data_IF_343669842051
#
_entry.id   IF_343669842051
#
_cell.length_a   1.000
_cell.length_b   1.000
_cell.length_c   1.000
_cell.angle_alpha   90.00
_cell.angle_beta   90.00
_cell.angle_gamma   90.00
#
_symmetry.space_group_name_H-M   'P 1'
#
loop_
_entity.id
_entity.type
_entity.pdbx_description
1 polymer ?
#
# COMPACT_ATOMS: atom_id res chain seq x y z
N UNK A 1 -26.14 -27.45 -9.43
CA UNK A 1 -26.85 -27.98 -8.46
C UNK A 1 -26.32 -27.65 -6.93
N UNK A 2 -26.97 -26.36 -6.55
CA UNK A 2 -27.01 -26.42 -5.09
C UNK A 2 -27.92 -26.74 -4.17
N UNK A 3 -27.10 -27.85 -3.74
CA UNK A 3 -28.09 -29.02 -2.19
C UNK A 3 -26.94 -28.77 -1.31
N UNK A 4 -28.24 -28.29 -0.43
CA UNK A 4 -28.36 -28.18 0.99
C UNK A 4 -27.02 -28.41 2.18
N UNK A 5 -27.31 -26.70 2.31
CA UNK A 5 -26.73 -26.33 3.61
C UNK A 5 -27.48 -26.80 4.49
N UNK A 6 -27.83 -27.69 4.89
CA UNK A 6 -28.05 -28.00 6.16
C UNK A 6 -27.94 -27.76 7.12
N UNK A 7 -28.74 -27.43 8.41
CA UNK A 7 -28.76 -26.65 9.71
C UNK A 7 -27.24 -27.31 10.49
N UNK A 8 -27.24 -28.61 10.11
CA UNK A 8 -26.40 -29.26 10.88
C UNK A 8 -24.49 -29.25 10.26
N UNK A 9 -24.99 -28.37 9.08
CA UNK A 9 -23.27 -27.76 8.60
C UNK A 9 -22.78 -27.10 9.58
N UNK A 10 -23.79 -26.08 10.63
CA UNK A 10 -22.95 -24.79 11.28
C UNK A 10 -22.64 -24.91 12.24
N UNK A 11 -22.15 -26.26 12.99
CA UNK A 11 -21.91 -26.54 14.96
C UNK A 11 -20.34 -26.43 14.22
N UNK A 12 -19.71 -26.00 13.29
CA UNK A 12 -17.94 -25.51 13.01
C UNK A 12 -17.55 -24.48 12.65
N UNK A 13 -18.72 -23.84 12.76
CA UNK A 13 -18.54 -22.42 12.47
C UNK A 13 -18.34 -21.36 13.52
N UNK A 14 -17.23 -20.99 14.02
CA UNK A 14 -17.06 -19.77 14.87
C UNK A 14 -17.75 -18.64 14.49
N UNK A 15 -19.05 -18.01 15.60
CA UNK A 15 -19.52 -17.14 15.77
C UNK A 15 -18.72 -15.68 15.56
N UNK A 16 -18.71 -15.00 14.15
CA UNK A 16 -17.60 -14.17 13.82
C UNK A 16 -17.59 -12.76 14.56
N UNK A 17 -16.80 -12.34 15.20
CA UNK A 17 -17.06 -11.54 16.43
C UNK A 17 -17.12 -10.05 16.14
N UNK A 18 -17.49 -9.42 16.31
CA UNK A 18 -17.75 -8.27 16.56
C UNK A 18 -16.29 -7.16 15.23
N UNK A 19 -15.35 -7.78 15.61
CA UNK A 19 -14.05 -7.66 15.59
C UNK A 19 -13.50 -8.29 13.36
N UNK A 20 -14.13 -9.26 13.94
CA UNK A 20 -14.06 -10.23 12.39
C UNK A 20 -14.81 -9.28 11.39
N UNK A 21 -16.54 -8.86 11.97
CA UNK A 21 -17.25 -8.40 10.98
C UNK A 21 -16.84 -7.05 10.35
N UNK A 22 -16.06 -6.03 11.47
CA UNK A 22 -15.49 -4.94 11.26
C UNK A 22 -14.03 -5.25 10.28
N UNK A 23 -13.27 -5.82 10.51
CA UNK A 23 -12.21 -5.97 9.82
C UNK A 23 -12.01 -6.94 8.36
N UNK A 24 -13.58 -7.14 8.09
CA UNK A 24 -14.11 -7.82 6.58
C UNK A 24 -14.74 -6.79 5.77
N UNK A 25 -15.63 -6.07 6.83
CA UNK A 25 -15.99 -4.51 6.31
C UNK A 25 -14.90 -3.56 5.53
N UNK A 26 -13.74 -3.66 6.72
CA UNK A 26 -12.35 -2.92 6.26
C UNK A 26 -11.79 -3.45 4.93
N UNK A 27 -11.38 -4.62 4.80
CA UNK A 27 -10.77 -5.28 3.79
C UNK A 27 -11.91 -4.94 2.63
N UNK A 28 -12.66 -4.85 2.41
CA UNK A 28 -13.51 -4.94 1.73
C UNK A 28 -13.68 -3.05 0.83
N UNK A 29 -13.42 -2.53 1.94
CA UNK A 29 -13.12 -1.03 1.27
C UNK A 29 -11.71 -0.59 1.12
N UNK A 30 -10.72 -1.57 1.12
CA UNK A 30 -9.92 -1.29 1.16
C UNK A 30 -9.74 -1.87 -0.53
N UNK A 31 -10.16 -2.52 -0.76
CA UNK A 31 -10.17 -3.27 -2.31
C UNK A 31 -11.11 -2.51 -3.30
N UNK A 32 -12.38 -2.06 -2.51
CA UNK A 32 -13.11 -1.30 -3.33
C UNK A 32 -12.91 -0.02 -3.75
N UNK A 33 -12.41 0.76 -2.97
CA UNK A 33 -11.18 1.69 -3.28
C UNK A 33 -10.30 2.09 -3.40
N UNK A 34 -9.06 1.12 -3.95
CA UNK A 34 -7.72 0.84 -4.86
C UNK A 34 -8.51 0.52 -6.21
N UNK A 35 -9.50 -0.27 -6.25
CA UNK A 35 -9.81 -0.43 -7.43
C UNK A 35 -10.57 0.30 -8.13
N UNK A 36 -11.05 1.43 -6.96
CA UNK A 36 -11.49 2.85 -7.94
C UNK A 36 -10.69 3.82 -8.18
N UNK A 37 -9.28 3.74 -7.49
CA UNK A 37 -7.96 4.06 -7.82
C UNK A 37 -7.38 4.05 -8.83
N UNK A 38 -7.73 2.86 -9.12
CA UNK A 38 -6.60 2.28 -10.28
C UNK A 38 -7.54 2.06 -11.71
N UNK A 39 -8.37 2.42 -11.78
CA UNK A 39 -9.55 2.21 -12.46
C UNK A 39 -8.81 2.78 -14.05
N UNK A 40 -7.74 3.80 -14.27
CA UNK A 40 -7.13 4.20 -15.32
C UNK A 40 -5.86 3.01 -15.74
N UNK A 41 -5.25 2.38 -14.88
CA UNK A 41 -4.11 1.09 -15.12
C UNK A 41 -4.80 0.35 -14.70
N UNK A 42 -5.39 -0.46 -16.10
CA UNK A 42 -5.81 -1.70 -15.99
C UNK A 42 -4.69 -2.95 -15.35
N UNK A 43 -4.34 -3.55 -14.38
CA UNK A 43 -3.38 -4.61 -14.06
C UNK A 43 -2.54 -4.16 -12.97
N UNK A 44 -2.76 -2.78 -12.02
CA UNK A 44 -2.31 -2.37 -10.76
C UNK A 44 -2.79 -3.07 -9.47
N UNK A 45 -2.48 -4.21 -9.24
CA UNK A 45 -2.62 -4.67 -7.96
C UNK A 45 -1.51 -4.33 -6.92
N UNK A 46 -2.10 -4.25 -6.05
CA UNK A 46 -1.54 -3.91 -4.52
C UNK A 46 -0.64 -4.92 -3.94
N UNK A 47 -0.97 -6.58 -4.69
CA UNK A 47 -0.30 -7.65 -4.55
C UNK A 47 0.15 -8.24 -5.64
N UNK A 48 0.86 -7.03 -6.27
CA UNK A 48 1.93 -7.20 -7.33
C UNK A 48 3.35 -7.15 -6.74
N UNK A 49 4.05 -8.13 -7.28
CA UNK A 49 5.06 -8.96 -6.92
C UNK A 49 6.65 -7.35 -6.89
N UNK A 50 6.71 -7.12 -5.56
CA UNK A 50 7.84 -5.58 -5.79
C UNK A 50 8.94 -5.96 -6.94
N UNK A 51 9.12 -6.90 -6.98
CA UNK A 51 10.43 -7.17 -8.11
C UNK A 51 10.09 -6.82 -9.56
N UNK A 52 9.11 -6.56 -9.68
CA UNK A 52 8.64 -5.45 -10.85
C UNK A 52 8.47 -4.13 -10.82
N UNK A 53 8.43 -3.56 -10.04
CA UNK A 53 8.55 -2.02 -9.66
C UNK A 53 10.42 -1.69 -9.52
N UNK A 54 10.80 -2.64 -9.03
CA UNK A 54 12.58 -2.43 -9.26
C UNK A 54 12.75 -2.38 -10.72
N UNK A 55 12.78 -3.34 -11.62
CA UNK A 55 12.80 -2.98 -13.56
C UNK A 55 11.85 -1.69 -13.70
N UNK A 56 11.12 -1.35 -13.24
CA UNK A 56 9.88 -0.21 -13.83
C UNK A 56 11.33 1.53 -13.71
N UNK A 57 12.60 1.38 -13.70
CA UNK A 57 13.60 2.66 -13.55
C UNK A 57 13.16 3.59 -14.99
N UNK A 58 12.31 3.26 -15.85
CA UNK A 58 11.96 3.79 -17.23
C UNK A 58 10.74 5.17 -17.08
N UNK A 59 10.12 4.87 -15.59
CA UNK A 59 9.70 5.86 -15.46
C UNK A 59 10.42 7.30 -15.42
N UNK A 60 11.36 7.65 -16.54
CA UNK A 60 12.28 8.95 -16.92
C UNK A 60 10.95 9.65 -16.97
N UNK A 61 10.64 11.11 -16.34
CA UNK A 61 10.32 12.58 -16.49
C UNK A 61 9.20 13.16 -17.51
N UNK A 62 7.98 12.10 -17.21
CA UNK A 62 6.62 12.43 -18.12
C UNK A 62 5.36 12.50 -17.45
N UNK A 63 4.59 13.47 -17.61
CA UNK A 63 3.43 13.66 -17.37
C UNK A 63 3.01 14.12 -15.46
N UNK A 64 2.59 15.10 -15.06
CA UNK A 64 2.05 15.43 -13.97
C UNK A 64 0.68 14.92 -13.49
N UNK A 65 0.36 13.76 -14.21
CA UNK A 65 -0.57 13.16 -13.97
C UNK A 65 -0.75 11.94 -12.45
N UNK A 66 -0.98 12.00 -11.58
CA UNK A 66 -1.76 11.52 -10.45
C UNK A 66 -2.09 9.63 -11.31
N UNK A 67 -1.07 8.43 -11.37
CA UNK A 67 -0.86 7.25 -11.49
C UNK A 67 -2.33 6.73 -10.98
N UNK A 68 -2.65 7.35 -10.03
CA UNK A 68 -4.03 6.91 -8.94
C UNK A 68 -5.18 8.04 -8.80
N UNK A 69 -6.09 8.00 -8.96
CA UNK A 69 -7.07 9.17 -8.14
C UNK A 69 -7.34 9.20 -6.96
N UNK A 70 -6.60 10.55 -6.63
CA UNK A 70 -6.31 10.31 -5.15
C UNK A 70 -7.32 10.55 -4.28
N UNK A 71 -8.15 10.80 -4.53
CA UNK A 71 -9.44 11.02 -3.39
C UNK A 71 -9.68 9.39 -3.10
N UNK A 72 -10.20 8.20 -4.25
CA UNK A 72 -9.60 6.97 -4.00
C UNK A 72 -8.84 5.96 -2.77
N UNK A 73 -7.73 7.24 -3.44
CA UNK A 73 -6.40 6.48 -2.86
C UNK A 73 -6.57 6.47 -1.17
N UNK A 74 -7.07 7.66 -0.48
CA UNK A 74 -6.85 8.17 0.25
C UNK A 74 -8.27 8.10 1.17
N UNK A 75 -8.94 6.95 0.66
CA UNK A 75 -9.91 6.76 1.10
C UNK A 75 -9.68 4.88 1.58
N UNK A 76 -8.49 4.32 0.97
CA UNK A 76 -8.18 2.98 0.35
C UNK A 76 -6.88 3.29 1.69
N UNK A 77 -6.13 4.30 2.39
CA UNK A 77 -5.68 4.72 2.82
C UNK A 77 -6.14 4.46 4.29
N UNK A 78 -6.78 5.23 4.98
CA UNK A 78 -7.71 5.49 5.64
C UNK A 78 -8.30 3.92 6.03
N UNK A 79 -9.01 3.27 5.48
CA UNK A 79 -9.24 2.24 5.75
C UNK A 79 -8.11 0.89 6.33
N UNK A 80 -6.79 1.26 5.31
CA UNK A 80 -5.90 0.47 5.79
C UNK A 80 -5.71 0.36 6.98
N UNK A 81 -5.47 1.80 7.51
CA UNK A 81 -5.17 2.52 9.11
C UNK A 81 -6.09 1.56 10.03
N UNK A 82 -7.11 2.02 9.78
CA UNK A 82 -8.43 1.13 10.41
C UNK A 82 -8.21 -0.28 10.86
N UNK A 83 -7.96 -1.01 9.90
CA UNK A 83 -7.79 -2.43 9.77
C UNK A 83 -6.27 -2.73 10.46
N UNK A 84 -5.41 -1.73 10.45
CA UNK A 84 -4.17 -2.24 10.89
C UNK A 84 -3.73 -2.10 12.30
N UNK A 85 -5.00 -1.44 13.19
CA UNK A 85 -5.36 -1.38 14.13
C UNK A 85 -6.10 -2.41 14.93
N UNK A 86 -6.50 -3.28 13.79
CA UNK A 86 -7.09 -4.39 14.44
C UNK A 86 -6.32 -5.89 14.45
N UNK A 87 -5.37 -5.40 13.13
CA UNK A 87 -4.01 -6.65 12.77
C UNK A 87 -2.61 -6.09 12.88
N UNK A 88 -2.32 -5.60 13.74
CA UNK A 88 -0.99 -4.39 13.63
C UNK A 88 0.28 -5.75 13.39
N UNK A 89 0.08 -6.85 13.48
CA UNK A 89 1.21 -8.08 13.13
C UNK A 89 1.03 -8.35 11.60
N UNK A 90 0.18 -7.68 11.22
CA UNK A 90 -0.03 -8.70 9.37
C UNK A 90 0.53 -7.68 8.92
N UNK A 91 1.82 -8.49 8.68
CA UNK A 91 2.80 -7.85 7.53
C UNK A 91 2.48 -7.33 5.74
N UNK A 92 1.55 -8.44 5.59
CA UNK A 92 0.73 -8.44 4.38
C UNK A 92 -0.12 -6.81 4.25
N UNK A 93 -0.66 -6.91 5.10
CA UNK A 93 -1.53 -5.59 5.23
C UNK A 93 -0.38 -4.58 5.28
N UNK A 94 0.32 -4.04 6.44
CA UNK A 94 1.21 -3.43 6.33
C UNK A 94 1.82 -3.22 5.56
N UNK A 95 2.51 -3.95 4.14
CA UNK A 95 3.34 -4.26 3.07
C UNK A 95 2.20 -3.15 1.88
N UNK A 96 0.64 -3.55 1.84
CA UNK A 96 -0.15 -3.02 0.83
C UNK A 96 -0.65 -1.63 1.64
N UNK A 97 -0.40 -1.56 2.76
CA UNK A 97 -0.72 0.52 3.39
C UNK A 97 0.50 0.80 2.89
N UNK A 98 2.30 0.72 3.04
CA UNK A 98 3.27 1.29 2.76
C UNK A 98 3.09 1.49 1.37
N UNK A 99 2.73 0.55 0.19
CA UNK A 99 2.68 0.57 -0.92
C UNK A 99 1.65 1.96 -1.44
N UNK A 100 0.09 1.90 -0.52
CA UNK A 100 -0.59 3.06 -0.94
C UNK A 100 -0.07 4.23 -1.03
N UNK A 101 0.85 4.07 0.45
CA UNK A 101 1.64 5.65 0.18
C UNK A 101 2.83 5.76 -0.52
N UNK A 102 3.37 5.46 -0.85
CA UNK A 102 4.24 4.84 -2.31
C UNK A 102 3.55 5.85 -3.47
N UNK A 103 2.46 5.29 -3.62
CA UNK A 103 1.45 5.38 -4.80
C UNK A 103 1.06 6.91 -4.78
N UNK A 104 0.98 7.39 -3.61
CA UNK A 104 0.51 8.74 -2.68
C UNK A 104 1.64 9.61 -3.01
N UNK A 105 2.60 9.36 -3.65
CA UNK A 105 4.18 10.21 -3.45
C UNK A 105 4.48 10.36 -1.99
N UNK A 106 3.80 10.01 -1.06
CA UNK A 106 4.25 10.19 0.28
C UNK A 106 5.40 9.09 0.58
N UNK A 107 6.60 9.19 0.36
CA UNK A 107 7.82 8.30 0.64
C UNK A 107 8.11 8.54 1.62
N UNK A 108 8.33 9.44 2.55
CA UNK A 108 8.84 9.48 4.41
C UNK A 108 8.10 8.25 4.76
N UNK A 109 6.19 8.35 4.24
CA UNK A 109 5.39 7.44 5.24
C UNK A 109 5.65 5.57 4.89
N UNK A 110 5.39 6.05 2.97
CA UNK A 110 6.25 4.47 2.84
C UNK A 110 7.25 3.32 3.33
N UNK A 111 8.20 4.38 3.55
CA UNK A 111 9.83 3.56 4.00
C UNK A 111 9.28 3.71 5.82
N UNK A 112 8.43 4.68 6.55
CA UNK A 112 8.42 3.79 7.78
C UNK A 112 7.45 2.87 7.84
N UNK A 113 6.27 2.78 6.82
CA UNK A 113 5.79 1.48 7.34
C UNK A 113 6.07 0.07 6.58
N UNK A 114 7.26 0.30 5.43
CA UNK A 114 7.87 -0.69 4.45
C UNK A 114 9.05 -1.22 5.82
N UNK A 115 9.55 -0.68 6.16
CA UNK A 115 10.62 -0.88 7.34
C UNK A 115 10.14 -1.51 8.48
N UNK A 116 8.80 -0.90 9.19
CA UNK A 116 8.28 -1.76 10.06
C UNK A 116 7.21 -3.07 9.59
N UNK A 117 7.07 -3.38 8.02
CA UNK A 117 6.77 -4.59 7.49
C UNK A 117 8.10 -5.42 7.72
N UNK A 118 9.19 -5.20 7.28
CA UNK A 118 9.94 -5.98 7.10
C UNK A 118 10.51 -6.95 8.50
N UNK A 119 9.88 -5.89 9.83
CA UNK A 119 10.28 -6.60 11.06
C UNK A 119 9.22 -7.94 10.92
N UNK A 120 8.26 -8.03 10.43
CA UNK A 120 7.12 -8.83 10.89
C UNK A 120 6.96 -9.81 9.64
N UNK A 121 7.83 -9.60 8.33
CA UNK A 121 7.93 -10.72 7.26
C UNK A 121 8.17 -11.66 6.87
N UNK A 122 8.12 -12.90 6.78
CA UNK A 122 9.60 -13.74 6.32
C UNK A 122 11.04 -13.37 5.91
N UNK A 123 11.69 -14.06 5.95
CA UNK A 123 12.89 -13.80 5.27
C UNK A 123 12.87 -13.13 4.16
N UNK A 124 12.81 -14.78 2.96
CA UNK A 124 12.46 -14.16 2.11
C UNK A 124 11.28 -12.98 1.45
N UNK A 125 10.77 -12.27 1.96
CA UNK A 125 9.74 -11.39 1.83
C UNK A 125 10.45 -10.05 2.11
N UNK A 126 10.96 -10.53 3.37
CA UNK A 126 12.06 -9.02 3.76
C UNK A 126 13.45 -8.75 3.17
N UNK A 127 14.07 -9.48 2.45
CA UNK A 127 15.02 -9.85 1.39
C UNK A 127 14.72 -8.51 0.09
N UNK A 128 13.76 -8.97 -0.19
CA UNK A 128 12.79 -8.53 -1.47
C UNK A 128 12.23 -6.85 -1.11
N UNK A 129 11.80 -6.85 0.09
CA UNK A 129 11.34 -5.58 0.43
C UNK A 129 12.71 -3.98 0.74
N UNK A 130 13.56 -4.86 1.21
CA UNK A 130 14.79 -4.08 1.35
C UNK A 130 15.43 -3.39 0.35
N UNK A 131 15.72 -3.27 -1.23
CA UNK A 131 16.38 -3.02 -1.97
C UNK A 131 15.34 -1.74 -2.38
N UNK A 132 13.96 -2.16 -1.79
CA UNK A 132 12.58 -1.14 -2.44
C UNK A 132 12.81 -0.04 -1.76
N UNK A 133 13.05 -0.41 0.27
CA UNK A 133 13.05 0.72 1.03
C UNK A 133 14.09 1.54 0.88
N UNK A 134 15.28 1.12 0.30
CA UNK A 134 16.40 1.48 -0.33
C UNK A 134 16.30 2.92 -1.13
N UNK A 135 15.49 1.99 -2.31
CA UNK A 135 15.15 3.22 -3.53
C UNK A 135 13.95 3.79 -3.21
N UNK A 136 13.21 4.15 -2.07
CA UNK A 136 12.55 4.98 -1.37
C UNK A 136 12.91 6.19 -0.81
N UNK A 137 13.76 5.53 -0.47
CA UNK A 137 14.71 6.80 0.63
C UNK A 137 15.35 7.65 -0.22
N UNK A 138 16.30 7.13 -1.64
CA UNK A 138 16.52 7.80 -2.48
C UNK A 138 15.57 8.64 -3.02
N UNK A 139 14.42 8.46 -3.62
CA UNK A 139 13.22 8.99 -4.10
C UNK A 139 12.97 10.07 -3.17
N UNK A 140 12.93 9.79 -1.92
CA UNK A 140 12.67 11.21 -0.54
C UNK A 140 13.68 12.16 -0.69
N UNK A 141 14.70 11.52 -0.77
CA UNK A 141 15.70 13.05 -0.81
C UNK A 141 15.81 13.46 -2.25
N UNK A 142 15.48 12.86 -3.17
CA UNK A 142 15.63 13.62 -4.59
C UNK A 142 14.12 14.55 -4.44
N UNK A 143 12.59 14.29 -4.01
CA UNK A 143 12.30 15.04 -3.67
C UNK A 143 11.91 16.20 -2.51
N UNK A 144 12.64 15.83 -1.81
CA UNK A 144 13.32 17.18 -0.85
C UNK A 144 14.29 18.12 -1.41
N UNK A 145 14.97 17.32 -2.12
CA UNK A 145 16.20 18.53 -3.11
C UNK A 145 15.15 19.39 -4.20
N UNK A 146 14.21 18.67 -4.94
CA UNK A 146 13.48 19.77 -5.40
C UNK A 146 12.95 20.31 -4.65
N UNK A 147 11.92 20.15 -4.08
CA UNK A 147 11.63 20.90 -3.15
C UNK A 147 12.24 22.43 -2.76
N UNK A 148 13.66 21.83 -2.47
CA UNK A 148 14.66 23.07 -1.98
C UNK A 148 15.11 23.85 -2.87
N UNK A 149 15.38 23.51 -4.26
CA UNK A 149 15.78 24.00 -5.16
C UNK A 149 14.76 25.39 -5.99
N UNK A 150 13.70 24.61 -5.38
CA UNK A 150 12.02 25.67 -5.93
C UNK A 150 12.26 26.86 -5.17
N UNK A 151 12.79 27.05 -4.07
CA UNK A 151 13.04 28.15 -3.15
C UNK A 151 14.27 29.08 -3.21
N UNK A 152 15.16 28.17 -3.64
CA UNK A 152 16.42 28.99 -3.78
C UNK A 152 17.00 29.45 -5.30
N UNK A 153 16.65 30.36 -5.23
CA UNK A 153 17.74 31.42 -6.87
C UNK A 153 18.93 31.45 -5.86
N UNK A 154 19.75 30.39 -6.22
CA UNK A 154 21.48 30.52 -5.70
C UNK A 154 21.72 32.14 -6.19
N UNK A 155 21.70 33.09 -5.88
CA UNK A 155 22.34 34.74 -6.49
C UNK A 155 23.52 34.24 -5.63
N UNK A 156 24.37 34.20 -6.76
CA UNK A 156 26.10 33.87 -6.90
C UNK A 156 26.67 35.41 -6.78
N UNK A 157 27.39 35.91 -5.81
CA UNK A 157 27.65 37.08 -5.35
C UNK A 157 28.34 37.25 -7.09
#
# INVERSE_FOLDING_TARGET
>A
MASDLTCNSLPGLDIATNRDIIGIYLANLIRLHWKRASRMNHGLMLTSPLRRLHDESKINGSTSMPLLRPQDLRLAIMASERLLILQPHNWALRRDHGMMWYYSRDYGKAVQELSICMAFAPEEEAEVLEPFVEKLHLLQLESSWKSRGHKGRLTVP
#
